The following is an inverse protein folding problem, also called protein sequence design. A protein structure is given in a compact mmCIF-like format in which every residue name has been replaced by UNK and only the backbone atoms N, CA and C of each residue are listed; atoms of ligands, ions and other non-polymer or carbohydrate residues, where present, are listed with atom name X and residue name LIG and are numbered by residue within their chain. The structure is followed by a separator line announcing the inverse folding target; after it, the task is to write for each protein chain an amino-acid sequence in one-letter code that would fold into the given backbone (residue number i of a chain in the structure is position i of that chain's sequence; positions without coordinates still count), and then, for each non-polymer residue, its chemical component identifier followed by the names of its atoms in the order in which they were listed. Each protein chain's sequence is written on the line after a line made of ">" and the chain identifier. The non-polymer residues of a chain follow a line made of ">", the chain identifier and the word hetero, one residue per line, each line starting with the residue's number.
data_IF_734560445193
#
_entry.id   IF_734560445193
#
_cell.length_a   1.000
_cell.length_b   1.000
_cell.length_c   1.000
_cell.angle_alpha   90.00
_cell.angle_beta   90.00
_cell.angle_gamma   90.00
#
_symmetry.space_group_name_H-M   'P 1'
#
loop_
_entity.id
_entity.type
_entity.pdbx_description
1 polymer ?
#
# COMPACT_ATOMS: atom_id res chain seq x y z
N UNK A 1 -0.85 0.89 -25.16
CA UNK A 1 -0.46 -0.55 -25.67
C UNK A 1 -0.80 -1.79 -25.18
N UNK A 2 -1.53 -2.50 -25.47
CA UNK A 2 -2.01 -4.00 -24.56
C UNK A 2 -0.70 -4.73 -24.49
N UNK A 3 0.09 -4.94 -23.41
CA UNK A 3 0.95 -5.91 -23.31
C UNK A 3 -0.01 -7.61 -23.83
N UNK A 4 0.19 -7.75 -25.16
CA UNK A 4 -0.61 -9.19 -24.61
C UNK A 4 0.28 -10.20 -24.21
N UNK A 5 -0.25 -10.97 -22.94
CA UNK A 5 0.02 -11.70 -22.14
C UNK A 5 1.29 -13.13 -22.73
N UNK A 6 2.15 -12.76 -23.30
CA UNK A 6 2.91 -13.59 -23.83
C UNK A 6 3.16 -14.91 -23.28
N UNK A 7 2.75 -16.22 -23.85
CA UNK A 7 2.84 -17.39 -23.41
C UNK A 7 4.27 -17.53 -21.67
N UNK A 8 4.79 -17.52 -22.06
CA UNK A 8 6.42 -16.74 -20.92
C UNK A 8 5.83 -16.01 -20.17
N UNK A 9 5.16 -14.95 -19.31
CA UNK A 9 4.66 -14.56 -18.65
C UNK A 9 4.21 -15.29 -17.00
N UNK A 10 3.03 -16.34 -18.11
CA UNK A 10 2.44 -17.37 -17.39
C UNK A 10 3.41 -17.84 -16.69
N UNK A 11 4.43 -18.17 -17.48
CA UNK A 11 5.66 -19.63 -16.27
C UNK A 11 6.21 -18.38 -15.19
N UNK A 12 6.18 -17.23 -15.00
CA UNK A 12 6.92 -16.46 -13.93
C UNK A 12 5.78 -16.53 -12.63
N UNK A 13 6.59 -16.51 -11.59
CA UNK A 13 5.94 -16.30 -10.82
C UNK A 13 6.10 -15.28 -9.96
N UNK A 14 5.50 -14.38 -9.41
CA UNK A 14 5.54 -13.00 -8.72
C UNK A 14 5.05 -13.02 -7.42
N UNK A 15 5.98 -12.29 -6.78
CA UNK A 15 5.43 -12.06 -5.00
C UNK A 15 5.79 -10.56 -5.23
N UNK A 16 4.65 -9.79 -4.12
CA UNK A 16 4.95 -8.44 -3.91
C UNK A 16 4.52 -8.61 -2.57
N UNK A 17 5.35 -7.45 -1.89
CA UNK A 17 5.39 -6.94 -0.31
C UNK A 17 5.06 -5.66 -0.54
N UNK A 18 3.95 -5.61 0.30
CA UNK A 18 3.48 -4.21 0.89
C UNK A 18 3.86 -3.69 1.49
N UNK A 19 4.91 -2.88 2.45
CA UNK A 19 5.01 -2.08 3.56
C UNK A 19 5.49 -0.88 3.35
N UNK A 20 5.28 0.13 4.57
CA UNK A 20 5.31 1.19 5.21
C UNK A 20 6.95 1.78 4.98
N UNK A 21 7.07 2.66 4.28
CA UNK A 21 8.08 3.22 4.17
C UNK A 21 9.31 3.24 4.82
N UNK A 22 10.20 4.26 5.44
CA UNK A 22 11.26 4.11 6.08
C UNK A 22 11.30 2.68 7.27
N UNK A 23 9.88 2.64 7.92
CA UNK A 23 10.38 1.69 8.87
C UNK A 23 10.22 0.28 8.49
N UNK A 24 9.87 0.06 7.04
CA UNK A 24 9.58 -1.77 6.78
C UNK A 24 10.73 -1.75 5.21
N UNK A 25 11.08 -1.08 5.09
CA UNK A 25 12.08 -0.86 3.81
C UNK A 25 13.12 -2.34 3.97
N UNK A 26 13.97 -1.75 5.18
CA UNK A 26 15.29 -2.87 5.43
C UNK A 26 14.00 -4.52 5.08
N UNK A 27 13.20 -4.01 5.92
CA UNK A 27 12.35 -5.58 5.85
C UNK A 27 12.23 -6.46 4.85
N UNK A 28 11.57 -5.12 4.16
CA UNK A 28 10.48 -5.54 2.70
C UNK A 28 12.18 -5.83 1.74
N UNK A 29 13.23 -5.21 1.72
CA UNK A 29 13.99 -5.68 1.25
C UNK A 29 14.73 -7.73 1.51
N UNK A 30 15.15 -7.17 2.85
CA UNK A 30 15.69 -8.65 3.07
C UNK A 30 14.57 -9.77 2.59
N UNK A 31 13.08 -9.74 2.68
CA UNK A 31 12.39 -10.72 2.26
C UNK A 31 12.48 -11.23 1.26
N UNK A 32 12.35 -9.79 0.05
CA UNK A 32 12.18 -10.18 -1.04
C UNK A 32 13.56 -10.44 -2.01
N UNK A 33 14.45 -10.02 -1.36
CA UNK A 33 16.38 -10.50 -1.85
C UNK A 33 16.17 -12.10 -0.92
N UNK A 34 15.72 -12.52 -0.29
CA UNK A 34 15.69 -13.90 0.28
C UNK A 34 14.72 -14.55 -0.56
N UNK A 35 13.59 -14.02 -0.80
CA UNK A 35 12.56 -15.08 -1.40
C UNK A 35 13.31 -15.64 -3.16
N UNK A 36 13.58 -14.41 -3.62
CA UNK A 36 14.63 -14.76 -5.32
C UNK A 36 15.64 -14.87 -4.78
N UNK A 37 16.35 -15.07 -3.87
CA UNK A 37 17.01 -15.87 -3.93
C UNK A 37 17.48 -17.49 -3.67
N UNK A 38 16.12 -17.55 -2.76
CA UNK A 38 15.78 -19.33 -2.22
C UNK A 38 15.27 -19.49 -4.35
N UNK A 39 14.62 -19.26 -4.72
CA UNK A 39 14.12 -19.34 -6.21
C UNK A 39 15.47 -20.01 -6.78
N UNK A 40 16.79 -19.12 -6.95
CA UNK A 40 17.79 -19.31 -7.32
C UNK A 40 18.78 -20.55 -7.08
N UNK A 41 18.58 -20.99 -5.59
CA UNK A 41 18.61 -22.66 -4.88
C UNK A 41 17.51 -23.10 -5.24
N UNK A 42 16.72 -23.01 -5.83
CA UNK A 42 15.83 -23.65 -6.18
C UNK A 42 16.39 -24.34 -7.71
N UNK A 43 17.13 -23.45 -8.35
CA UNK A 43 17.74 -23.66 -9.73
C UNK A 43 16.27 -23.12 -10.84
N UNK A 44 16.23 -21.62 -10.58
CA UNK A 44 15.33 -21.07 -11.09
C UNK A 44 16.04 -19.41 -11.35
N UNK A 45 15.49 -19.39 -12.15
CA UNK A 45 16.41 -17.61 -12.31
C UNK A 45 15.15 -16.80 -11.69
N UNK A 46 15.84 -15.83 -11.25
CA UNK A 46 14.98 -15.05 -10.07
C UNK A 46 15.80 -13.59 -10.07
N UNK A 47 14.97 -12.89 -9.72
CA UNK A 47 15.51 -11.92 -9.41
C UNK A 47 14.08 -10.92 -8.34
N UNK A 48 14.50 -9.28 -7.78
CA UNK A 48 14.09 -9.08 -7.15
C UNK A 48 14.56 -7.17 -7.22
N UNK A 49 13.18 -6.12 -7.23
CA UNK A 49 13.20 -4.87 -7.47
C UNK A 49 12.27 -4.20 -6.30
N UNK A 50 12.53 -2.93 -6.08
CA UNK A 50 11.83 -1.77 -5.24
C UNK A 50 11.54 -0.75 -6.01
N UNK A 51 10.17 -1.09 -6.46
CA UNK A 51 9.16 0.56 -7.00
C UNK A 51 9.19 1.41 -5.69
N UNK A 52 10.34 2.23 -6.33
CA UNK A 52 10.62 3.83 -5.79
C UNK A 52 9.83 4.68 -6.19
N UNK A 53 8.75 5.03 -5.06
CA UNK A 53 8.29 6.34 -5.72
C UNK A 53 8.96 7.76 -5.51
N UNK A 54 8.75 8.42 -6.91
CA UNK A 54 9.80 9.48 -6.40
C UNK A 54 9.03 10.73 -5.02
N UNK A 55 8.00 10.01 -4.45
CA UNK A 55 8.14 10.86 -3.68
C UNK A 55 9.09 11.26 -2.73
N UNK A 56 9.19 12.20 -2.00
CA UNK A 56 10.08 12.67 -0.91
C UNK A 56 9.84 11.52 0.02
N UNK A 57 10.65 11.07 0.70
CA UNK A 57 10.81 9.96 2.04
C UNK A 57 9.96 10.64 3.06
N UNK A 58 8.76 10.40 2.71
CA UNK A 58 7.42 11.05 3.37
C UNK A 58 7.73 9.53 4.38
N UNK A 59 7.82 10.09 6.10
CA UNK A 59 7.75 8.30 6.94
C UNK A 59 6.14 7.94 6.81
N UNK A 60 6.85 6.57 6.93
CA UNK A 60 5.13 5.62 6.53
C UNK A 60 4.55 5.37 5.01
N UNK A 61 4.71 6.02 3.84
CA UNK A 61 4.45 6.25 2.48
C UNK A 61 4.55 4.53 2.23
N UNK A 62 3.21 3.92 2.03
CA UNK A 62 3.42 2.55 1.04
C UNK A 62 4.38 2.44 0.44
N UNK A 63 5.10 1.34 0.18
CA UNK A 63 6.10 0.96 -0.77
C UNK A 63 5.74 -0.66 -0.95
N UNK A 64 5.97 -1.51 -2.06
CA UNK A 64 6.45 -2.23 -2.57
C UNK A 64 7.48 -3.14 -3.22
N UNK A 65 7.71 -4.13 -3.12
CA UNK A 65 9.49 -4.50 -3.17
C UNK A 65 8.48 -5.66 -4.14
N UNK A 66 9.21 -6.36 -4.89
CA UNK A 66 8.94 -7.25 -5.84
C UNK A 66 10.23 -8.48 -6.04
N UNK A 67 9.70 -9.60 -6.27
CA UNK A 67 10.26 -11.18 -6.38
C UNK A 67 9.65 -11.45 -7.12
N UNK A 68 10.73 -11.52 -8.49
CA UNK A 68 10.40 -13.03 -9.95
C UNK A 68 10.75 -13.68 -9.71
N UNK A 69 10.14 -15.07 -9.66
CA UNK A 69 11.06 -16.26 -10.29
C UNK A 69 10.24 -16.86 -11.00
N UNK A 70 11.13 -17.52 -12.13
CA UNK A 70 10.89 -18.27 -13.40
C UNK A 70 11.01 -19.83 -12.76
N UNK A 71 10.30 -19.95 -14.14
CA UNK A 71 10.67 -21.62 -14.59
C UNK A 71 12.18 -21.45 -14.90
N UNK A 72 12.49 -22.83 -14.93
CA UNK A 72 14.16 -23.04 -15.09
C UNK A 72 14.32 -22.83 -17.26
N UNK A 73 13.19 -22.98 -17.17
CA UNK A 73 13.37 -23.32 -19.34
C UNK A 73 12.98 -21.50 -19.89
N UNK A 74 12.93 -20.66 -18.89
CA UNK A 74 12.39 -18.86 -19.24
C UNK A 74 13.88 -18.75 -18.87
N UNK A 75 14.35 -17.16 -19.99
CA UNK A 75 15.42 -16.77 -20.08
C UNK A 75 14.43 -14.95 -19.26
N UNK A 76 14.66 -14.44 -18.03
CA UNK A 76 14.10 -13.43 -17.56
C UNK A 76 15.04 -12.61 -18.02
N UNK A 77 14.37 -12.09 -19.13
CA UNK A 77 14.92 -10.27 -19.48
C UNK A 77 14.83 -9.53 -18.67
N UNK A 78 15.51 -8.69 -17.98
CA UNK A 78 15.35 -7.61 -16.71
C UNK A 78 14.73 -6.69 -17.16
N UNK A 79 13.69 -6.04 -17.04
CA UNK A 79 13.17 -4.47 -17.29
C UNK A 79 13.15 -4.24 -15.69
N UNK A 80 13.98 -3.70 -15.74
CA UNK A 80 13.70 -2.47 -14.27
C UNK A 80 12.26 -1.59 -14.01
N UNK A 81 11.25 -1.72 -14.69
CA UNK A 81 10.49 -0.79 -14.77
C UNK A 81 9.23 -1.63 -14.89
N UNK A 82 8.73 -2.92 -15.06
CA UNK A 82 7.51 -3.20 -15.26
C UNK A 82 6.62 -2.93 -14.56
N UNK A 83 5.44 -2.31 -14.57
CA UNK A 83 4.48 -1.97 -14.38
C UNK A 83 4.04 -3.34 -14.26
N UNK A 84 3.48 -3.97 -13.02
CA UNK A 84 2.88 -5.51 -13.38
C UNK A 84 1.34 -4.76 -13.78
N UNK A 85 1.34 -5.55 -15.27
CA UNK A 85 -0.33 -5.20 -15.60
C UNK A 85 -0.88 -6.72 -15.96
N UNK A 86 -2.21 -6.59 -15.09
CA UNK A 86 -3.05 -7.90 -15.04
C UNK A 86 -2.76 -9.16 -14.16
N UNK A 87 -3.17 -9.65 -14.02
CA UNK A 87 -3.29 -10.57 -12.79
C UNK A 87 -2.09 -11.34 -12.55
N UNK A 88 -1.01 -11.10 -12.09
CA UNK A 88 0.52 -11.52 -11.91
C UNK A 88 0.74 -12.51 -10.78
N UNK A 89 0.30 -11.67 -9.94
CA UNK A 89 0.54 -11.76 -8.15
C UNK A 89 0.46 -13.26 -7.65
N UNK A 90 1.58 -14.06 -7.64
CA UNK A 90 0.76 -15.86 -6.74
C UNK A 90 0.89 -15.13 -5.42
N UNK A 91 1.63 -14.60 -4.87
CA UNK A 91 1.76 -14.52 -3.69
C UNK A 91 1.89 -12.59 -3.32
N UNK A 92 1.10 -12.33 -2.20
CA UNK A 92 1.03 -10.77 -1.88
C UNK A 92 1.31 -10.95 -0.28
N UNK A 93 2.19 -10.32 0.02
CA UNK A 93 2.83 -10.23 1.56
C UNK A 93 2.22 -9.07 1.79
N UNK A 94 1.61 -7.96 3.21
CA UNK A 94 0.99 -7.51 4.02
C UNK A 94 2.17 -7.48 5.15
N UNK A 95 3.22 -6.50 5.11
CA UNK A 95 4.03 -6.60 6.37
C UNK A 95 3.39 -5.31 7.78
N UNK A 96 2.83 -4.27 7.30
CA UNK A 96 1.74 -3.73 8.21
C UNK A 96 -0.10 -3.88 7.88
N UNK A 97 -0.61 -4.40 8.99
CA UNK A 97 -1.72 -4.39 8.26
C UNK A 97 -2.36 -3.13 8.07
N UNK A 98 -1.84 -2.19 8.76
CA UNK A 98 -2.69 -0.46 8.53
C UNK A 98 -2.83 -0.30 6.77
N UNK A 99 -1.98 -1.16 6.18
CA UNK A 99 -2.46 -0.74 4.76
C UNK A 99 -3.91 -1.29 4.50
N UNK A 100 -4.17 -1.68 4.84
CA UNK A 100 -5.84 -2.85 4.10
C UNK A 100 -6.70 -2.27 5.36
N UNK A 101 -6.49 -1.90 6.65
CA UNK A 101 -7.44 -1.74 7.55
C UNK A 101 -7.56 0.18 7.53
N UNK A 102 -6.54 0.61 6.66
CA UNK A 102 -6.89 2.21 6.36
C UNK A 102 -8.23 2.38 5.27
N UNK A 103 -9.06 3.03 4.94
CA UNK A 103 -9.91 3.21 4.41
C UNK A 103 -9.59 4.22 3.19
N UNK A 104 -8.10 4.17 2.80
CA UNK A 104 -7.46 4.71 1.85
C UNK A 104 -7.86 4.77 0.37
N UNK A 105 -7.29 4.84 -0.38
CA UNK A 105 -7.22 4.03 -1.97
C UNK A 105 -6.00 3.27 -1.95
N UNK A 106 -5.22 3.16 -1.25
CA UNK A 106 -3.98 2.49 -1.14
C UNK A 106 -4.32 1.08 -1.18
N UNK A 107 -5.37 0.78 -0.43
CA UNK A 107 -6.35 -0.22 0.46
C UNK A 107 -6.39 -1.22 -0.95
N UNK A 108 -7.09 -0.65 -1.72
CA UNK A 108 -7.47 -1.61 -2.89
C UNK A 108 -6.16 -1.87 -3.62
N UNK A 109 -5.11 -0.83 -3.58
CA UNK A 109 -3.66 -1.40 -4.64
C UNK A 109 -3.66 -2.73 -3.89
N UNK A 110 -3.90 -3.40 -3.41
CA UNK A 110 -3.14 -4.59 -2.85
C UNK A 110 -3.22 -5.57 -3.38
N UNK A 111 -4.47 -5.78 -4.05
CA UNK A 111 -5.00 -6.75 -5.09
C UNK A 111 -4.88 -6.16 -6.29
N UNK A 112 -4.23 -5.38 -6.65
CA UNK A 112 -4.34 -4.93 -8.06
C UNK A 112 -3.09 -6.07 -8.67
N UNK A 113 -3.43 -6.76 -9.76
CA UNK A 113 -2.51 -7.98 -10.32
C UNK A 113 -2.73 -9.21 -9.36
N UNK A 114 -3.12 -9.82 -8.11
CA UNK A 114 -3.47 -10.93 -7.45
C UNK A 114 -3.81 -11.96 -8.94
N UNK A 115 -3.10 -12.95 -8.74
CA UNK A 115 -4.10 -13.87 -9.50
C UNK A 115 -5.06 -14.61 -8.65
N UNK A 116 -6.20 -15.19 -9.25
CA UNK A 116 -7.00 -15.69 -8.56
C UNK A 116 -6.90 -16.82 -7.19
N UNK A 117 -5.78 -17.84 -7.23
CA UNK A 117 -5.44 -18.27 -6.80
C UNK A 117 -4.28 -17.85 -5.62
N UNK A 118 -3.98 -16.49 -5.63
CA UNK A 118 -3.01 -16.01 -5.21
C UNK A 118 -3.11 -15.82 -3.52
N UNK A 119 -1.82 -16.34 -2.90
CA UNK A 119 -1.77 -16.50 -1.68
C UNK A 119 -1.65 -15.11 -0.52
N UNK A 120 -2.03 -14.67 0.26
CA UNK A 120 -2.05 -13.37 1.33
C UNK A 120 -1.65 -13.82 1.97
N UNK A 121 -0.24 -13.03 2.36
CA UNK A 121 0.37 -12.91 3.98
C UNK A 121 0.36 -11.82 4.89
N UNK A 122 -0.23 -11.90 6.07
CA UNK A 122 -0.88 -10.82 6.51
C UNK A 122 -0.01 -10.43 8.05
N UNK A 123 0.86 -9.75 7.98
CA UNK A 123 1.43 -9.44 10.08
C UNK A 123 0.45 -8.90 10.56
N UNK A 124 -0.46 -9.50 11.06
CA UNK A 124 -1.10 -8.68 11.96
C UNK A 124 -1.23 -9.95 13.82
N UNK A 125 -2.25 -9.01 14.92
CA UNK A 125 -2.35 -9.80 15.62
C UNK A 125 -4.30 -9.99 15.43
N UNK A 126 -4.90 -9.70 14.56
CA UNK A 126 -5.96 -9.79 13.85
C UNK A 126 -6.71 -11.47 13.68
N UNK A 127 -7.55 -12.00 13.92
CA UNK A 127 -7.88 -13.03 13.49
C UNK A 127 -8.26 -13.39 11.82
N UNK A 128 -8.31 -14.44 11.06
CA UNK A 128 -8.86 -14.27 9.85
C UNK A 128 -9.74 -13.78 9.37
N UNK A 129 -10.59 -14.26 10.02
CA UNK A 129 -12.37 -13.67 9.59
C UNK A 129 -12.55 -12.14 9.50
N UNK A 130 -11.65 -11.00 10.27
CA UNK A 130 -11.37 -9.84 10.20
C UNK A 130 -10.99 -9.26 8.90
N UNK A 131 -9.73 -10.20 8.79
CA UNK A 131 -8.76 -9.74 7.24
C UNK A 131 -10.34 -9.82 6.27
N UNK A 132 -10.39 -11.09 6.43
CA UNK A 132 -11.60 -11.23 5.14
C UNK A 132 -13.17 -10.25 4.94
N UNK A 133 -12.80 -10.11 6.16
CA UNK A 133 -14.13 -8.86 5.86
C UNK A 133 -13.19 -7.44 5.32
N UNK A 134 -12.09 -7.00 6.22
CA UNK A 134 -11.81 -6.06 5.12
C UNK A 134 -11.40 -5.90 3.33
N UNK A 135 -11.55 -7.28 3.28
CA UNK A 135 -10.92 -7.75 1.79
C UNK A 135 -12.57 -7.59 1.24
N UNK A 136 -13.88 -8.06 1.48
CA UNK A 136 -15.21 -8.23 1.08
C UNK A 136 -15.07 -7.00 0.98
N UNK A 137 -14.66 -5.68 1.57
CA UNK A 137 -15.00 -4.52 1.70
C UNK A 137 -14.89 -3.78 0.27
N UNK A 138 -13.37 -4.18 -0.18
CA UNK A 138 -12.59 -3.95 -1.04
C UNK A 138 -13.36 -4.31 -2.18
N UNK A 139 -14.62 -4.53 -2.37
CA UNK A 139 -15.19 -4.79 -3.75
C UNK A 139 -14.53 -5.18 -4.99
N UNK A 140 -13.48 -6.69 -4.59
CA UNK A 140 -12.28 -7.04 -5.63
C UNK A 140 -12.87 -7.33 -7.28
N UNK A 141 -12.59 -6.79 -8.16
CA UNK A 141 -12.91 -7.13 -9.56
C UNK A 141 -12.57 -8.14 -9.89
N UNK A 142 -12.24 -8.88 -9.61
CA UNK A 142 -12.00 -10.13 -10.12
C UNK A 142 -12.08 -11.48 -8.60
N UNK A 143 -12.39 -12.47 -8.83
CA UNK A 143 -12.71 -13.80 -7.79
C UNK A 143 -11.54 -14.16 -7.24
N UNK A 144 -11.25 -14.15 -6.10
CA UNK A 144 -10.36 -14.39 -5.50
C UNK A 144 -10.68 -16.28 -4.23
N UNK A 145 -9.44 -17.22 -4.59
CA UNK A 145 -9.82 -18.40 -4.20
C UNK A 145 -8.59 -18.81 -3.75
N UNK A 146 -8.08 -17.90 -3.26
CA UNK A 146 -6.70 -18.12 -2.73
C UNK A 146 -6.75 -19.03 -1.19
N UNK A 147 -5.42 -18.16 -0.87
CA UNK A 147 -5.38 -18.57 0.73
C UNK A 147 -4.48 -17.58 1.68
N UNK A 148 -5.84 -17.68 2.77
CA UNK A 148 -5.33 -16.27 3.81
C UNK A 148 -4.02 -17.15 4.59
N UNK A 149 -2.76 -16.48 5.16
CA UNK A 149 -2.72 -16.39 6.12
C UNK A 149 -2.05 -15.04 7.20
N UNK A 150 -2.70 -15.29 8.53
CA UNK A 150 -2.93 -14.08 9.57
C UNK A 150 -1.39 -14.66 10.27
N UNK A 151 -0.39 -13.48 10.33
CA UNK A 151 0.62 -14.12 11.63
C UNK A 151 1.31 -12.38 12.13
N UNK A 152 1.42 -12.82 13.69
CA UNK A 152 1.86 -11.55 14.61
C UNK A 152 3.50 -12.00 14.69
N UNK A 153 4.18 -11.50 13.24
CA UNK A 153 5.97 -11.84 12.90
C UNK A 153 6.54 -11.28 14.26
N UNK A 154 5.88 -9.68 14.97
CA UNK A 154 6.77 -9.34 15.82
C UNK A 154 6.87 -10.21 16.83
N UNK A 155 5.64 -11.20 17.19
CA UNK A 155 6.25 -12.13 18.81
C UNK A 155 7.16 -13.30 18.08
N UNK A 156 8.14 -13.49 17.17
CA UNK A 156 9.41 -14.15 17.04
C UNK A 156 10.85 -13.12 17.45
N UNK A 157 10.63 -12.05 17.81
CA UNK A 157 11.71 -11.17 18.65
C UNK A 157 12.88 -11.18 17.56
N UNK A 158 12.32 -11.09 16.22
CA UNK A 158 13.11 -11.01 14.84
C UNK A 158 13.02 -9.73 14.11
N UNK A 159 13.93 -10.00 13.15
CA UNK A 159 13.13 -9.52 11.41
C UNK A 159 11.86 -10.03 10.94
N UNK A 160 10.74 -8.67 11.02
CA UNK A 160 9.49 -9.54 10.85
C UNK A 160 9.56 -9.88 8.95
N UNK A 161 10.74 -10.30 8.36
CA UNK A 161 10.60 -10.50 6.99
C UNK A 161 10.90 -12.05 7.33
N UNK A 162 11.39 -12.87 8.49
CA UNK A 162 11.44 -14.16 8.57
C UNK A 162 10.22 -14.90 8.84
N UNK A 163 9.82 -14.58 9.87
CA UNK A 163 8.64 -15.08 10.18
C UNK A 163 7.74 -15.24 9.15
N UNK A 164 7.50 -13.78 8.69
CA UNK A 164 6.15 -13.93 7.27
C UNK A 164 6.85 -14.87 5.70
N UNK A 165 7.86 -15.33 5.87
CA UNK A 165 8.57 -16.20 4.90
C UNK A 165 8.47 -17.28 5.42
N UNK A 166 8.30 -17.82 6.65
CA UNK A 166 7.99 -19.07 6.88
C UNK A 166 6.61 -18.97 7.09
N UNK A 167 5.54 -18.32 7.07
CA UNK A 167 3.93 -18.36 6.95
C UNK A 167 4.24 -18.26 5.22
N UNK A 168 4.53 -17.58 4.80
CA UNK A 168 4.64 -17.92 3.40
C UNK A 168 4.72 -19.11 2.61
N UNK A 169 5.83 -19.50 2.94
CA UNK A 169 6.53 -21.28 2.50
C UNK A 169 5.17 -22.08 3.26
N UNK A 170 4.44 -22.01 4.27
CA UNK A 170 3.40 -22.77 4.76
C UNK A 170 2.18 -23.47 3.62
N UNK A 171 1.86 -21.62 2.89
CA UNK A 171 0.51 -21.58 1.77
C UNK A 171 1.09 -22.13 0.47
N UNK A 172 2.34 -21.61 0.17
CA UNK A 172 2.96 -21.63 -0.94
C UNK A 172 4.20 -22.29 -1.51
N UNK A 173 4.01 -23.74 -1.41
CA UNK A 173 5.01 -24.36 -1.73
C UNK A 173 6.20 -25.09 -3.36
N UNK A 174 5.58 -23.70 -3.64
CA UNK A 174 6.94 -23.66 -5.00
C UNK A 174 8.73 -23.72 -4.36
N UNK A 175 8.92 -23.01 -3.04
CA UNK A 175 9.85 -22.66 -2.89
C UNK A 175 9.87 -23.65 -1.46
N UNK A 176 11.04 -24.35 -1.26
CA UNK A 176 11.12 -25.15 0.23
C UNK A 176 11.81 -24.59 0.99
N UNK A 177 11.37 -25.73 2.05
CA UNK A 177 12.09 -25.34 3.38
C UNK A 177 13.86 -25.29 3.38
N UNK A 178 14.33 -26.39 2.49
CA UNK A 178 15.68 -26.88 2.57
C UNK A 178 16.24 -25.85 1.04
N UNK A 179 15.79 -25.23 0.00
CA UNK A 179 15.73 -24.32 -0.46
C UNK A 179 16.27 -22.58 0.03
N UNK A 180 15.17 -22.57 1.19
CA UNK A 180 15.13 -20.95 2.37
C UNK A 180 16.68 -21.55 3.21
N UNK A 181 16.74 -22.98 3.65
CA UNK A 181 17.80 -23.38 4.77
C UNK A 181 19.35 -22.59 3.97
N UNK A 182 19.32 -23.31 2.54
CA UNK A 182 20.62 -23.14 1.81
C UNK A 182 20.75 -21.73 1.37
N UNK A 183 19.60 -21.30 1.16
CA UNK A 183 19.58 -19.52 1.18
C UNK A 183 20.15 -19.05 1.84
N UNK A 184 19.32 -18.92 3.42
CA UNK A 184 19.76 -18.42 4.84
C UNK A 184 21.14 -18.76 4.90
N UNK A 185 22.24 -19.50 4.96
CA UNK A 185 23.36 -19.94 5.01
C UNK A 185 24.54 -19.17 4.22
N UNK A 186 24.07 -19.11 2.77
CA UNK A 186 24.20 -17.89 1.61
C UNK A 186 24.89 -16.72 1.64
N UNK A 187 23.57 -16.38 2.51
CA UNK A 187 23.15 -14.52 2.79
C UNK A 187 24.05 -14.79 4.36
N UNK A 188 24.63 -15.95 4.61
CA UNK A 188 25.63 -15.62 6.42
C UNK A 188 23.81 -15.34 7.12
N UNK A 189 23.10 -15.59 7.23
CA UNK A 189 21.68 -15.82 8.11
C UNK A 189 21.29 -16.80 8.76
N UNK A 190 21.93 -18.08 8.68
CA UNK A 190 21.45 -19.28 8.93
C UNK A 190 20.72 -19.60 10.31
N UNK A 191 21.14 -18.47 11.31
CA UNK A 191 20.82 -18.44 12.81
C UNK A 191 19.28 -18.17 12.54
N UNK A 192 18.86 -17.57 11.57
CA UNK A 192 17.35 -16.89 11.36
C UNK A 192 16.27 -18.15 10.77
N UNK A 193 16.70 -19.64 10.43
CA UNK A 193 16.03 -20.79 9.85
C UNK A 193 15.09 -21.23 11.30
N UNK A 194 16.04 -21.31 12.44
CA UNK A 194 15.19 -21.50 13.80
C UNK A 194 13.68 -20.59 13.49
N UNK A 195 13.61 -19.42 13.40
CA UNK A 195 12.51 -18.88 13.29
C UNK A 195 11.69 -19.06 12.15
N UNK A 196 12.13 -19.54 10.64
CA UNK A 196 11.56 -19.50 9.79
C UNK A 196 10.69 -20.87 10.26
N UNK A 197 11.22 -22.24 10.61
CA UNK A 197 10.94 -23.27 10.71
C UNK A 197 9.51 -22.93 12.06
N UNK A 198 10.10 -22.02 13.00
CA UNK A 198 9.04 -21.87 13.94
C UNK A 198 7.78 -21.30 13.30
N UNK A 199 7.49 -20.41 12.67
CA UNK A 199 6.67 -20.05 12.20
C UNK A 199 6.31 -20.63 10.68
N UNK A 200 6.75 -21.53 10.38
CA UNK A 200 6.34 -22.43 9.57
C UNK A 200 4.91 -23.15 9.95
N UNK A 201 5.72 -23.66 10.84
CA UNK A 201 4.69 -24.54 12.28
C UNK A 201 3.89 -23.65 12.54
N UNK A 202 3.71 -22.41 13.14
CA UNK A 202 2.45 -21.44 13.56
C UNK A 202 1.86 -21.31 12.94
N UNK A 203 2.07 -21.03 11.10
CA UNK A 203 0.99 -20.44 10.56
C UNK A 203 -0.13 -21.49 9.85
N UNK A 204 -1.45 -21.11 10.20
CA UNK A 204 -2.44 -21.85 9.62
C UNK A 204 -3.17 -21.21 8.73
N UNK A 205 -2.91 -21.57 7.15
CA UNK A 205 -3.11 -21.26 6.16
C UNK A 205 -5.13 -21.59 6.07
N UNK A 206 -5.71 -20.18 5.78
CA UNK A 206 -7.47 -20.39 5.27
C UNK A 206 -7.63 -20.36 4.27
N UNK A 207 -8.23 -21.44 3.76
CA UNK A 207 -8.86 -21.53 2.25
C UNK A 207 -9.78 -20.29 2.23
N UNK A 208 -10.17 -19.91 0.88
CA UNK A 208 -10.65 -18.16 0.82
C UNK A 208 -11.16 -18.63 -0.49
N UNK A 209 -12.87 -18.21 -0.72
CA UNK A 209 -13.09 -18.02 -1.72
C UNK A 209 -14.04 -16.83 -2.01
N UNK A 210 -13.70 -15.86 -2.21
CA UNK A 210 -14.48 -14.12 -2.42
C UNK A 210 -14.92 -13.81 -3.56
N UNK A 211 -15.91 -14.20 -4.22
CA UNK A 211 -16.53 -13.70 -5.44
C UNK A 211 -16.24 -12.03 -6.25
N UNK A 212 -16.05 -11.98 -7.18
CA UNK A 212 -16.11 -10.43 -7.53
C UNK A 212 -17.23 -10.21 -7.76
N UNK A 213 -17.25 -8.88 -6.81
CA UNK A 213 -18.71 -7.57 -6.93
C UNK A 213 -18.68 -7.50 -8.47
N UNK A 214 -19.91 -7.56 -9.01
CA UNK A 214 -19.97 -6.87 -10.13
C UNK A 214 -19.64 -5.18 -10.13
N UNK A 215 -18.46 -4.62 -10.86
CA UNK A 215 -18.28 -3.56 -11.08
C UNK A 215 -19.64 -3.15 -11.91
N UNK A 216 -20.54 -2.39 -11.68
CA UNK A 216 -21.85 -1.35 -12.40
C UNK A 216 -20.57 -0.51 -13.08
N UNK A 217 -20.12 -0.69 -14.28
CA UNK A 217 -20.02 0.35 -15.46
C UNK A 217 -20.78 1.69 -14.81
N UNK A 218 -20.25 2.39 -13.89
CA UNK A 218 -20.96 3.89 -14.05
C UNK A 218 -20.26 4.51 -14.89
N UNK A 219 -21.06 4.67 -16.34
CA UNK A 219 -20.91 5.76 -17.75
C UNK A 219 -20.38 6.89 -16.61
N UNK A 220 -19.07 7.33 -16.72
CA UNK A 220 -18.90 9.20 -16.17
C UNK A 220 -19.79 9.44 -17.24
N UNK A 221 -20.33 10.40 -16.87
CA UNK A 221 -21.16 11.35 -17.69
C UNK A 221 -20.26 12.83 -17.58
N UNK A 222 -19.11 12.32 -17.99
CA UNK A 222 -17.98 13.70 -17.93
C UNK A 222 -18.20 13.98 -19.52
N UNK A 223 -18.23 15.25 -19.41
CA UNK A 223 -18.38 16.11 -20.74
C UNK A 223 -17.57 15.74 -21.56
N UNK A 224 -17.28 15.31 -22.73
CA UNK A 224 -16.20 14.57 -23.78
C UNK A 224 -15.42 16.36 -24.39
N UNK A 225 -14.16 16.45 -23.93
CA UNK A 225 -13.27 17.56 -24.43
C UNK A 225 -13.52 17.81 -25.84
N UNK A 226 -13.86 18.96 -26.36
CA UNK A 226 -14.13 19.14 -27.76
C UNK A 226 -12.60 20.05 -27.85
N UNK A 227 -11.72 19.45 -27.87
CA UNK A 227 -10.29 20.91 -28.35
C UNK A 227 -9.69 21.10 -26.85
N UNK A 228 -9.38 22.46 -27.31
CA UNK A 228 -8.80 23.08 -26.35
C UNK A 228 -9.11 23.70 -24.80
N UNK A 229 -8.59 22.92 -23.83
CA UNK A 229 -9.63 23.45 -22.47
C UNK A 229 -9.19 24.89 -21.96
N UNK A 230 -10.05 25.17 -22.27
CA UNK A 230 -10.46 27.04 -21.54
C UNK A 230 -10.00 26.77 -19.88
N UNK A 231 -10.08 27.86 -18.73
CA UNK A 231 -9.98 27.76 -17.32
C UNK A 231 -11.05 27.45 -16.67
N UNK A 232 -12.64 27.87 -17.41
CA UNK A 232 -13.93 27.48 -17.07
C UNK A 232 -14.00 25.83 -17.31
N UNK A 233 -13.27 25.42 -18.09
CA UNK A 233 -13.92 23.88 -18.64
C UNK A 233 -12.94 23.09 -17.72
N UNK A 234 -11.49 23.38 -17.23
CA UNK A 234 -10.97 22.54 -16.69
C UNK A 234 -11.70 22.75 -14.62
N UNK A 235 -11.95 23.80 -14.51
CA UNK A 235 -12.92 24.10 -13.08
C UNK A 235 -14.25 23.08 -13.42
N UNK A 236 -14.48 22.56 -14.43
CA UNK A 236 -16.20 21.74 -14.23
C UNK A 236 -15.42 20.58 -14.15
N UNK A 237 -14.33 20.08 -14.86
CA UNK A 237 -13.88 19.06 -14.54
C UNK A 237 -13.28 18.18 -13.03
N UNK A 238 -12.40 19.78 -12.38
CA UNK A 238 -12.04 19.68 -10.90
C UNK A 238 -13.51 19.15 -10.32
N UNK A 239 -14.42 20.45 -10.72
CA UNK A 239 -15.73 19.96 -9.38
C UNK A 239 -16.62 18.22 -9.85
N UNK A 240 -16.57 18.12 -11.17
CA UNK A 240 -16.71 16.73 -11.06
C UNK A 240 -15.75 15.54 -10.47
N UNK A 241 -14.44 15.44 -10.89
CA UNK A 241 -13.55 14.96 -10.14
C UNK A 241 -13.68 14.70 -8.96
N UNK A 242 -13.89 16.09 -7.97
CA UNK A 242 -14.11 16.19 -6.41
C UNK A 242 -15.03 15.06 -5.49
N UNK A 243 -15.90 15.30 -6.60
CA UNK A 243 -17.65 14.43 -6.65
C UNK A 243 -17.47 13.20 -6.60
N UNK A 244 -16.19 12.53 -7.13
CA UNK A 244 -15.99 11.07 -7.54
C UNK A 244 -15.83 10.32 -6.15
N UNK A 245 -16.66 9.43 -6.30
CA UNK A 245 -16.57 8.05 -4.70
C UNK A 245 -15.20 7.18 -4.72
N UNK A 246 -14.30 7.67 -5.68
CA UNK A 246 -13.10 6.42 -6.01
C UNK A 246 -12.20 7.20 -6.23
N UNK A 247 -10.69 6.73 -6.24
CA UNK A 247 -9.59 7.68 -6.56
C UNK A 247 -9.35 7.12 -8.04
N UNK A 248 -9.97 5.98 -8.68
CA UNK A 248 -9.42 5.71 -9.70
C UNK A 248 -11.12 6.62 -10.94
N UNK A 249 -12.61 6.74 -10.46
CA UNK A 249 -12.96 7.40 -10.35
C UNK A 249 -12.36 9.08 -10.96
N UNK A 250 -11.47 9.51 -10.40
CA UNK A 250 -11.59 11.20 -10.05
C UNK A 250 -9.89 11.28 -11.11
N UNK A 251 -9.76 9.85 -11.02
CA UNK A 251 -8.39 9.93 -11.98
C UNK A 251 -8.67 9.96 -13.29
N UNK A 252 -9.78 8.71 -14.07
CA UNK A 252 -10.43 8.82 -14.92
C UNK A 252 -11.56 9.94 -15.30
N UNK A 253 -11.83 10.96 -14.71
CA UNK A 253 -12.56 12.17 -14.69
C UNK A 253 -10.88 13.54 -15.25
N UNK A 254 -10.04 13.23 -14.79
CA UNK A 254 -8.99 14.61 -15.17
C UNK A 254 -8.60 14.22 -16.47
N UNK A 255 -8.35 15.57 -17.17
CA UNK A 255 -8.12 15.33 -18.60
C UNK A 255 -6.60 15.06 -19.15
N UNK A 256 -6.79 14.34 -20.16
CA UNK A 256 -5.56 13.72 -20.77
C UNK A 256 -4.81 14.57 -21.28
N UNK A 257 -3.82 14.67 -21.05
CA UNK A 257 -2.05 15.61 -21.53
C UNK A 257 -2.44 15.73 -22.62
N UNK A 258 -3.29 15.37 -24.06
CA UNK A 258 -3.92 15.56 -25.25
C UNK A 258 -4.45 16.65 -25.52
N UNK A 259 -4.93 16.97 -24.61
CA UNK A 259 -6.18 17.99 -24.80
C UNK A 259 -5.66 19.23 -23.32
N UNK A 260 -4.60 19.47 -22.70
CA UNK A 260 -4.20 20.36 -22.61
C UNK A 260 -3.24 21.47 -23.29
N UNK A 261 -3.38 22.62 -23.18
CA UNK A 261 -2.81 23.17 -23.30
C UNK A 261 -1.19 23.48 -23.58
N UNK A 262 -0.75 23.08 -24.83
CA UNK A 262 1.08 23.53 -24.16
C UNK A 262 1.18 24.14 -23.45
N UNK A 263 2.44 23.94 -22.63
CA UNK A 263 2.92 24.59 -21.39
C UNK A 263 2.35 24.53 -19.85
N UNK A 264 0.75 24.29 -20.05
CA UNK A 264 0.03 23.87 -18.92
C UNK A 264 0.08 22.55 -17.87
N UNK A 265 1.05 23.14 -16.96
CA UNK A 265 0.80 22.03 -15.78
C UNK A 265 -0.28 22.56 -15.35
N UNK A 266 -0.92 21.16 -14.92
CA UNK A 266 -1.69 21.90 -13.73
C UNK A 266 -1.51 22.93 -13.05
N UNK A 267 -2.91 23.88 -12.77
CA UNK A 267 -2.68 24.27 -11.56
C UNK A 267 -2.38 23.80 -10.72
N UNK A 268 -1.69 23.98 -9.70
CA UNK A 268 -1.40 23.62 -8.10
C UNK A 268 -1.95 24.64 -7.36
N UNK A 269 -2.61 24.15 -6.55
CA UNK A 269 -3.68 25.00 -5.41
C UNK A 269 -2.52 26.23 -5.19
N UNK A 270 -3.41 27.76 -5.11
CA UNK A 270 -2.80 28.76 -4.54
C UNK A 270 -2.42 28.70 -2.94
N UNK A 271 -1.92 29.49 -2.53
CA UNK A 271 -1.50 29.18 -1.15
C UNK A 271 -2.56 29.10 0.00
N UNK A 272 -3.15 28.01 0.28
CA UNK A 272 -4.02 27.67 1.16
C UNK A 272 -5.37 26.98 0.51
N UNK A 273 -5.23 27.04 -0.79
CA UNK A 273 -6.09 26.11 -1.37
C UNK A 273 -5.63 24.44 -1.93
N UNK A 274 -6.81 24.11 -1.65
CA UNK A 274 -6.58 22.83 -2.29
C UNK A 274 -6.63 22.24 -3.90
N UNK A 275 -5.36 21.42 -4.04
CA UNK A 275 -6.19 20.59 -5.10
C UNK A 275 -6.88 19.91 -5.44
N UNK A 276 -8.40 20.21 -6.21
CA UNK A 276 -9.49 19.45 -5.68
C UNK A 276 -9.76 18.05 -6.99
N UNK A 277 -8.90 18.48 -7.70
CA UNK A 277 -8.40 17.21 -8.73
C UNK A 277 -7.89 15.72 -8.08
N UNK A 278 -6.85 16.28 -7.18
CA UNK A 278 -6.22 15.40 -6.57
C UNK A 278 -6.44 15.11 -4.82
N UNK A 279 -6.55 14.46 -4.42
CA UNK A 279 -6.60 13.74 -2.76
C UNK A 279 -5.15 13.24 -2.42
N UNK A 280 -4.94 13.99 -1.32
CA UNK A 280 -3.60 13.41 -1.10
C UNK A 280 -3.32 12.36 0.32
N UNK A 281 -4.85 11.96 0.74
CA UNK A 281 -4.92 11.37 2.05
C UNK A 281 -4.22 9.75 1.71
N UNK A 282 -4.13 9.03 0.73
CA UNK A 282 -3.64 7.83 0.91
C UNK A 282 -2.27 7.39 1.45
N UNK A 283 -1.34 8.61 1.51
CA UNK A 283 0.02 8.44 2.33
C UNK A 283 -0.18 8.27 3.54
N UNK A 284 -1.48 8.91 4.34
CA UNK A 284 -1.50 9.46 5.67
C UNK A 284 -1.32 8.22 6.57
N UNK A 285 -0.44 8.48 7.82
CA UNK A 285 0.00 7.11 8.69
C UNK A 285 -0.65 8.28 9.79
N UNK A 286 -0.30 9.38 10.16
CA UNK A 286 -0.72 10.19 11.20
C UNK A 286 -1.76 11.24 10.93
N UNK A 287 -3.11 11.32 11.56
CA UNK A 287 -4.00 12.59 11.59
C UNK A 287 -3.82 13.79 12.64
N UNK A 288 -3.90 14.89 12.04
CA UNK A 288 -4.23 15.85 13.30
C UNK A 288 -5.03 15.93 13.76
N UNK A 289 -5.42 16.24 15.34
CA UNK A 289 -6.71 16.23 16.63
C UNK A 289 -6.04 17.79 17.02
N UNK A 290 -7.29 18.50 16.92
CA UNK A 290 -7.16 19.81 17.71
C UNK A 290 -7.97 19.68 19.25
N UNK A 291 -7.20 20.42 19.95
CA UNK A 291 -7.92 21.02 21.49
C UNK A 291 -7.90 22.00 21.20
N UNK A 292 -9.44 22.49 21.05
CA UNK A 292 -10.40 23.82 20.89
C UNK A 292 -10.34 24.19 21.99
N UNK A 293 -10.37 23.83 23.17
CA UNK A 293 -10.15 24.85 24.55
C UNK A 293 -8.37 25.32 24.81
N UNK A 294 -8.04 25.05 23.77
CA UNK A 294 -6.10 25.37 23.70
C UNK A 294 -6.45 26.59 22.95
N UNK A 295 -6.89 26.14 21.22
CA UNK A 295 -6.92 26.86 20.41
C UNK A 295 -7.53 28.72 20.78
N UNK A 296 -6.09 29.12 20.25
CA UNK A 296 -6.64 31.31 19.96
C UNK A 296 -7.01 31.35 18.87
N UNK A 297 -7.36 30.32 17.89
CA UNK A 297 -7.59 30.94 16.55
C UNK A 297 -6.79 31.65 15.78
N UNK A 298 -5.58 31.27 15.72
CA UNK A 298 -4.21 32.40 15.68
C UNK A 298 -4.08 32.34 13.73
N UNK A 299 -4.47 31.37 13.05
CA UNK A 299 -4.79 31.02 11.77
C UNK A 299 -2.97 30.16 10.96
N UNK A 300 -2.71 30.33 12.06
CA UNK A 300 -0.83 29.43 11.74
C UNK A 300 -1.11 27.94 10.88
N UNK A 301 -2.18 27.30 11.55
CA UNK A 301 -1.87 26.03 10.64
C UNK A 301 -2.79 25.64 9.39
N UNK A 302 -3.54 27.04 9.40
CA UNK A 302 -3.94 26.89 8.01
C UNK A 302 -2.90 27.72 6.93
N UNK A 303 -2.20 28.96 7.62
CA UNK A 303 -1.46 29.30 6.32
C UNK A 303 -0.56 28.42 6.04
N UNK A 304 0.28 27.76 7.07
CA UNK A 304 1.63 26.75 6.70
C UNK A 304 0.77 25.22 6.24
N UNK A 305 -0.40 25.06 6.08
CA UNK A 305 -0.52 24.02 5.57
C UNK A 305 0.23 23.73 4.27
N UNK A 306 0.55 22.62 3.94
CA UNK A 306 1.11 22.47 2.12
C UNK A 306 0.06 21.94 1.75
N UNK A 307 -1.19 21.26 1.96
CA UNK A 307 -2.05 20.54 1.37
C UNK A 307 -3.49 21.30 1.19
N UNK A 308 -2.89 22.52 1.87
CA UNK A 308 -4.41 23.32 2.00
C UNK A 308 -5.26 22.75 2.55
N UNK A 309 -5.40 22.09 3.08
CA UNK A 309 -6.14 21.02 3.99
C UNK A 309 -6.75 21.19 5.01
N UNK A 310 -6.81 22.85 5.71
CA UNK A 310 -7.32 23.05 6.92
C UNK A 310 -8.22 24.66 6.01
N UNK A 311 -9.23 24.77 6.81
CA UNK A 311 -9.80 25.68 6.74
C UNK A 311 -9.51 27.12 6.89
N UNK A 312 -9.98 28.39 7.02
CA UNK A 312 -9.88 29.40 7.59
C UNK A 312 -10.12 29.25 9.29
N UNK A 313 -11.52 28.51 9.35
CA UNK A 313 -12.13 28.30 10.26
C UNK A 313 -11.91 27.03 11.36
N UNK A 314 -10.41 26.92 10.65
CA UNK A 314 -9.90 26.19 11.40
C UNK A 314 -10.60 24.19 11.38
N UNK A 315 -11.22 23.48 10.05
CA UNK A 315 -11.41 22.16 9.50
C UNK A 315 -10.64 21.65 9.23
N UNK A 316 -9.86 20.86 9.76
CA UNK A 316 -9.33 19.55 8.67
C UNK A 316 -10.48 18.95 7.54
N UNK A 317 -9.49 18.84 6.89
CA UNK A 317 -10.10 18.06 5.27
C UNK A 317 -9.09 16.96 5.35
N UNK A 318 -9.79 15.98 5.66
CA UNK A 318 -8.91 14.43 5.73
C UNK A 318 -8.51 13.92 4.19
N UNK A 319 -9.87 14.71 3.19
CA UNK A 319 -9.26 14.08 1.90
C UNK A 319 -7.91 14.57 1.52
N UNK A 320 -7.19 15.26 1.75
CA UNK A 320 -6.64 16.31 1.10
C UNK A 320 -4.95 16.52 2.48
N UNK A 321 -5.55 16.11 3.96
CA UNK A 321 -4.19 15.83 4.67
C UNK A 321 -3.40 14.58 4.21
N UNK A 322 -2.25 14.95 3.98
CA UNK A 322 -0.96 13.92 4.58
C UNK A 322 -0.30 13.91 5.78
N UNK A 323 -1.12 13.95 6.57
CA UNK A 323 -0.37 13.80 7.97
C UNK A 323 1.08 14.51 8.53
N UNK A 324 1.45 15.76 7.98
CA UNK A 324 2.84 15.86 7.71
C UNK A 324 3.37 16.70 8.89
N UNK A 325 2.68 17.24 10.30
CA UNK A 325 2.99 17.05 11.25
C UNK A 325 3.26 18.92 11.22
N UNK A 326 3.44 19.76 10.43
CA UNK A 326 3.40 21.14 10.22
C UNK A 326 2.61 21.97 11.17
N UNK A 327 1.03 21.73 10.83
CA UNK A 327 0.58 21.99 11.78
C UNK A 327 0.32 22.26 13.48
N UNK A 328 1.42 21.09 13.76
CA UNK A 328 1.06 20.76 15.12
C UNK A 328 2.48 21.42 15.29
N UNK A 329 3.64 21.61 14.49
CA UNK A 329 4.44 22.34 14.81
C UNK A 329 4.70 23.69 14.91
N UNK A 330 4.13 24.59 14.48
CA UNK A 330 3.48 25.76 13.74
C UNK A 330 2.50 26.03 15.03
N UNK A 331 1.85 25.42 16.15
CA UNK A 331 0.81 26.10 16.61
C UNK A 331 1.74 26.58 17.96
N UNK A 332 1.56 27.82 18.80
CA UNK A 332 2.19 27.99 19.44
C UNK A 332 1.87 27.55 20.89
N UNK A 333 0.70 27.61 20.55
CA UNK A 333 -0.45 26.87 22.00
C UNK A 333 -0.08 25.49 22.37
N UNK A 334 0.31 24.59 21.11
CA UNK A 334 0.51 23.23 21.63
C UNK A 334 -1.08 22.20 21.23
N UNK A 335 -2.03 22.75 20.75
CA UNK A 335 -2.94 23.28 20.80
C UNK A 335 -3.76 21.56 19.64
N UNK A 336 -2.23 21.69 18.99
CA UNK A 336 -2.80 20.16 17.72
C UNK A 336 -1.62 19.45 18.05
N UNK A 337 -2.06 17.88 18.20
CA UNK A 337 -1.15 16.96 18.62
C UNK A 337 -1.62 15.99 17.04
N UNK A 338 -0.61 14.85 17.19
CA UNK A 338 -1.46 13.63 15.92
C UNK A 338 -1.67 12.58 16.59
N UNK A 339 -2.28 11.71 16.19
CA UNK A 339 -3.13 10.58 16.18
C UNK A 339 -2.84 9.71 15.18
N UNK A 340 -2.89 7.94 15.21
CA UNK A 340 -2.58 7.47 13.87
C UNK A 340 -3.96 7.41 13.73
N UNK A 341 -3.73 6.94 12.30
CA UNK A 341 -4.90 6.79 11.34
C UNK A 341 -5.88 5.87 11.70
N UNK A 342 -5.50 4.99 12.73
CA UNK A 342 -6.05 4.01 13.21
C UNK A 342 -7.30 3.84 14.40
N UNK A 343 -6.37 4.81 15.41
CA UNK A 343 -7.04 5.67 16.21
C UNK A 343 -8.94 5.97 15.83
N UNK A 344 -8.98 6.25 14.57
CA UNK A 344 -10.36 6.89 14.03
C UNK A 344 -10.81 6.07 13.09
N UNK A 345 -10.38 4.65 12.84
CA UNK A 345 -11.24 3.64 12.54
C UNK A 345 -11.99 3.24 12.97
N UNK A 346 -13.28 3.45 12.41
CA UNK A 346 -14.86 2.70 12.97
C UNK A 346 -14.75 0.76 13.10
N UNK A 347 -14.40 0.64 14.17
CA UNK A 347 -14.50 -0.87 14.67
C UNK A 347 -13.55 -1.59 14.98
N UNK A 348 -12.53 -1.33 14.91
CA UNK A 348 -11.22 -1.43 15.67
C UNK A 348 -11.13 -1.53 17.22
N UNK A 349 -10.69 -2.59 17.81
CA UNK A 349 -11.21 -2.35 19.39
C UNK A 349 -9.66 -1.11 19.69
N UNK A 350 -9.88 -0.43 20.93
CA UNK A 350 -8.95 0.59 21.77
C UNK A 350 -7.79 -0.64 21.78
N UNK A 351 -7.76 -1.94 22.35
CA UNK A 351 -7.00 -3.20 22.28
C UNK A 351 -6.02 -3.07 20.87
N UNK A 352 -6.57 -3.18 19.99
CA UNK A 352 -5.74 -3.32 18.57
C UNK A 352 -5.64 -2.18 18.21
N UNK A 353 -5.12 -0.93 18.63
CA UNK A 353 -4.53 0.21 18.28
C UNK A 353 -3.18 -0.05 18.90
N UNK A 354 -2.37 0.04 18.10
CA UNK A 354 -1.55 0.43 19.05
C UNK A 354 -0.69 1.70 18.42
N UNK A 355 -0.64 2.49 19.82
CA UNK A 355 0.05 3.99 20.47
C UNK A 355 1.57 4.28 19.34
N UNK A 356 1.65 5.46 18.57
CA UNK A 356 2.85 5.70 18.16
C UNK A 356 4.18 5.21 18.99
N UNK A 357 3.70 4.94 20.17
CA UNK A 357 4.95 4.94 21.09
C UNK A 357 5.29 4.04 21.21
N UNK A 358 3.93 2.59 21.47
CA UNK A 358 4.02 1.36 21.62
C UNK A 358 4.41 0.67 20.06
N UNK A 359 4.38 1.63 18.74
CA UNK A 359 4.78 1.20 17.85
C UNK A 359 6.35 1.17 17.82
N UNK A 360 6.75 2.97 18.28
CA UNK A 360 8.39 3.18 18.12
C UNK A 360 8.75 2.36 18.49
N UNK A 361 8.32 1.69 20.42
CA UNK A 361 9.12 1.30 21.27
C UNK A 361 9.40 -0.63 20.77
N UNK A 362 7.99 -0.71 19.93
CA UNK A 362 8.04 -2.21 19.30
C UNK A 362 9.07 -2.09 18.10
N UNK A 363 9.47 -1.44 17.35
CA UNK A 363 10.23 -1.09 16.32
C UNK A 363 11.52 -1.11 16.26
N UNK A 364 11.83 -1.23 17.92
CA UNK A 364 13.44 0.11 18.47
C UNK A 364 13.62 1.00 17.81
N UNK A 365 13.29 1.66 17.78
CA UNK A 365 13.37 3.35 18.01
C UNK A 365 13.36 3.99 18.93
#
# INVERSE_FOLDING_TARGET
>A
MELRSTPEYEKLLWGVVHCRGVLHTAHGNSFVRTLATAGTVAGRESYYYMRYDDSPERDNVPMMFYAVIGDPTVDIVLHEEVEPVGQLFNTITVMDSSILLHRTSQRALVFDGAKKDAVLVVNTSLPPERILEVVEELQLTHEWTGKLVTIKARSYDAEIAYPLLGALLKAWSTITLEDLSTTLELLGKADKMVIVDRSYSDAEPTQVNIKAKRMVERKSELPKADGFWGLETYRKYQIAASKASTYRDRMSAMPRWEVLAPGLVEFGPGPGEKNIGFTTSFDRYMRPVIDVARCTDCKLCHHYCPDGAISFEIKFDFDYCTGCGICERVCPMKAISRVTEWETVKGVKEEEIVTVEQALREYGY
#
